data_IF_827027744121
#
_entry.id   IF_827027744121
#
_cell.length_a   1.000
_cell.length_b   1.000
_cell.length_c   1.000
_cell.angle_alpha   90.00
_cell.angle_beta   90.00
_cell.angle_gamma   90.00
#
_symmetry.space_group_name_H-M   'P 1'
#
loop_
_entity.id
_entity.type
_entity.pdbx_description
1 polymer ?
#
# COMPACT_ATOMS: atom_id res chain seq x y z
N UNK A 1 12.47 23.68 -19.07
CA UNK A 1 11.69 22.85 -18.03
C UNK A 1 12.64 21.30 -17.51
N UNK A 2 12.93 21.57 -16.10
CA UNK A 2 14.03 20.83 -15.47
C UNK A 2 12.95 19.57 -15.26
N UNK A 3 13.67 18.52 -16.34
CA UNK A 3 13.12 16.83 -15.85
C UNK A 3 13.17 16.77 -14.40
N UNK A 4 11.99 17.25 -13.70
CA UNK A 4 11.43 16.34 -12.60
C UNK A 4 12.00 14.83 -12.74
N UNK A 5 12.69 14.45 -11.42
CA UNK A 5 12.88 13.17 -11.58
C UNK A 5 12.09 12.15 -11.07
N UNK A 6 11.33 11.06 -12.02
CA UNK A 6 10.36 10.17 -11.43
C UNK A 6 10.70 9.74 -10.48
N UNK A 7 9.25 8.86 -10.23
CA UNK A 7 8.86 8.74 -8.44
C UNK A 7 8.95 7.02 -8.55
N UNK A 8 9.33 6.50 -7.60
CA UNK A 8 9.18 4.88 -7.61
C UNK A 8 8.40 4.42 -6.20
N UNK A 9 7.26 4.07 -6.36
CA UNK A 9 6.46 4.01 -5.35
C UNK A 9 6.36 2.41 -5.35
N UNK A 10 6.81 1.53 -4.08
CA UNK A 10 6.17 0.33 -3.80
C UNK A 10 4.56 0.11 -3.76
N UNK A 11 3.82 -1.01 -3.97
CA UNK A 11 2.54 -1.22 -3.23
C UNK A 11 2.79 -2.58 -2.75
N UNK A 12 2.07 -2.61 -1.75
CA UNK A 12 1.74 -3.98 -1.05
C UNK A 12 0.37 -3.73 -1.13
N UNK A 13 -0.26 -5.28 -1.40
CA UNK A 13 -2.03 -5.49 -1.43
C UNK A 13 -1.95 -6.33 -0.53
N UNK A 14 -3.12 -6.33 0.58
CA UNK A 14 -3.27 -6.72 1.51
C UNK A 14 -4.29 -8.51 1.83
N UNK A 15 -4.19 -8.68 0.03
CA UNK A 15 -5.50 -9.78 0.12
C UNK A 15 -4.57 -11.19 -0.92
N UNK A 16 -4.34 -12.12 -0.82
CA UNK A 16 -3.83 -12.87 -1.37
C UNK A 16 -5.02 -14.08 -2.33
N UNK A 17 -6.29 -13.69 -2.19
CA UNK A 17 -7.45 -14.33 -3.16
C UNK A 17 -7.13 -13.77 -4.44
N UNK A 18 -6.83 -14.77 -5.29
CA UNK A 18 -7.10 -14.76 -7.00
C UNK A 18 -7.82 -13.45 -7.14
N UNK A 19 -9.19 -13.98 -6.72
CA UNK A 19 -10.36 -12.62 -7.50
C UNK A 19 -10.28 -11.58 -6.59
N UNK A 20 -9.46 -10.74 -6.11
CA UNK A 20 -9.32 -10.11 -5.15
C UNK A 20 -9.97 -8.86 -5.49
N UNK A 21 -10.78 -8.11 -5.31
CA UNK A 21 -10.98 -6.67 -5.94
C UNK A 21 -9.70 -5.46 -4.95
N UNK A 22 -9.14 -5.94 -4.21
CA UNK A 22 -8.02 -5.19 -3.55
C UNK A 22 -6.68 -5.68 -4.80
N UNK A 23 -6.40 -6.40 -5.37
CA UNK A 23 -5.65 -6.68 -6.24
C UNK A 23 -5.95 -5.83 -7.73
N UNK A 24 -7.90 -5.63 -7.78
CA UNK A 24 -7.94 -5.24 -9.03
C UNK A 24 -7.76 -4.10 -8.84
N UNK A 25 -8.14 -3.46 -7.79
CA UNK A 25 -7.95 -1.67 -7.58
C UNK A 25 -6.39 -1.39 -7.79
N UNK A 26 -5.25 -2.49 -7.13
CA UNK A 26 -4.18 -2.00 -7.65
C UNK A 26 -3.83 -2.12 -8.95
N UNK A 27 -4.34 -3.08 -9.35
CA UNK A 27 -4.10 -2.89 -11.53
C UNK A 27 -4.63 -1.55 -11.85
N UNK A 28 -5.66 -0.93 -11.27
CA UNK A 28 -6.31 0.45 -11.89
C UNK A 28 -5.18 1.61 -11.39
N UNK A 29 -4.95 1.23 -10.31
CA UNK A 29 -3.99 2.40 -9.85
C UNK A 29 -2.63 2.18 -10.21
N UNK A 30 -2.30 1.06 -11.46
CA UNK A 30 -0.95 1.16 -12.10
C UNK A 30 -1.16 1.97 -13.31
N UNK A 31 -2.40 1.05 -13.74
CA UNK A 31 -3.49 2.14 -14.88
C UNK A 31 -2.75 3.37 -14.85
N UNK A 32 -3.86 4.05 -14.10
CA UNK A 32 -4.19 5.46 -13.74
C UNK A 32 -2.62 6.34 -13.27
N UNK A 33 -1.51 5.49 -12.99
CA UNK A 33 -0.55 6.38 -12.36
C UNK A 33 -0.18 7.71 -12.80
N UNK A 34 0.06 8.77 -12.39
CA UNK A 34 0.71 10.47 -13.12
C UNK A 34 1.78 9.62 -14.17
N UNK A 35 2.37 10.33 -15.34
CA UNK A 35 3.29 10.23 -16.15
C UNK A 35 4.93 10.04 -15.03
N UNK A 36 5.74 9.83 -15.24
CA UNK A 36 6.98 9.58 -14.39
C UNK A 36 6.79 9.43 -13.02
N UNK A 37 5.48 8.28 -12.53
CA UNK A 37 5.63 7.56 -11.67
C UNK A 37 5.61 6.05 -12.26
N UNK A 38 6.24 5.37 -11.24
CA UNK A 38 6.79 3.75 -11.78
C UNK A 38 6.08 3.41 -9.86
N UNK A 39 5.02 2.22 -10.48
CA UNK A 39 4.69 1.61 -9.24
C UNK A 39 5.22 -0.26 -9.04
N UNK A 40 5.49 -0.60 -8.16
CA UNK A 40 5.94 -1.81 -8.63
C UNK A 40 5.10 -2.47 -7.43
N UNK A 41 5.27 -3.93 -7.15
CA UNK A 41 4.21 -4.73 -6.47
C UNK A 41 5.03 -5.36 -5.25
N UNK A 42 5.03 -5.60 -4.17
CA UNK A 42 6.41 -6.60 -3.37
C UNK A 42 5.02 -7.74 -2.92
N UNK A 43 5.54 -8.96 -3.42
CA UNK A 43 5.26 -10.31 -2.65
C UNK A 43 5.32 -10.22 -1.18
N UNK A 44 3.78 -10.29 -0.43
CA UNK A 44 4.23 -9.97 0.90
C UNK A 44 3.57 -11.69 1.52
N UNK A 45 2.95 -12.50 0.53
CA UNK A 45 2.07 -13.70 0.46
C UNK A 45 3.16 -14.86 1.09
N UNK A 46 4.77 -14.35 0.92
CA UNK A 46 5.48 -15.92 1.04
C UNK A 46 6.14 -16.04 2.04
N UNK A 47 5.91 -14.91 3.02
CA UNK A 47 6.42 -14.34 4.47
C UNK A 47 5.99 -15.30 5.26
N UNK A 48 6.52 -16.12 6.42
CA UNK A 48 6.39 -16.67 7.22
C UNK A 48 5.91 -16.23 8.48
N UNK A 49 4.83 -16.43 9.35
CA UNK A 49 4.56 -15.06 10.47
C UNK A 49 5.69 -15.17 11.34
N UNK A 50 5.72 -14.16 11.52
CA UNK A 50 6.95 -13.34 12.31
C UNK A 50 6.88 -14.16 13.87
N UNK A 51 8.22 -14.12 13.69
CA UNK A 51 8.67 -15.04 15.32
C UNK A 51 10.58 -14.24 15.21
N UNK A 52 10.60 -14.06 16.47
CA UNK A 52 11.78 -13.24 16.90
C UNK A 52 12.69 -14.02 16.97
N UNK A 53 12.44 -15.71 17.29
CA UNK A 53 13.45 -16.77 17.47
C UNK A 53 14.20 -16.99 16.12
N UNK A 54 13.26 -16.64 14.74
CA UNK A 54 13.59 -17.16 13.46
C UNK A 54 14.37 -15.70 13.12
N UNK A 55 14.13 -14.49 13.41
CA UNK A 55 14.40 -13.16 13.23
C UNK A 55 16.18 -13.30 14.08
N UNK A 56 16.28 -13.72 15.33
CA UNK A 56 17.46 -13.56 15.72
C UNK A 56 18.73 -14.34 14.90
N UNK A 57 17.98 -15.45 13.97
CA UNK A 57 18.97 -16.28 12.68
C UNK A 57 19.54 -15.48 11.93
N UNK A 58 18.86 -14.37 11.74
CA UNK A 58 18.51 -13.39 10.12
C UNK A 58 17.40 -13.21 9.30
N UNK A 59 17.04 -12.04 8.91
CA UNK A 59 15.65 -11.81 7.84
C UNK A 59 15.60 -12.41 7.02
N UNK A 60 14.05 -14.09 6.58
CA UNK A 60 14.22 -14.46 5.42
C UNK A 60 14.70 -14.15 4.51
N UNK A 61 14.97 -14.47 3.23
CA UNK A 61 15.44 -14.09 2.33
C UNK A 61 14.14 -13.39 1.44
N UNK A 62 12.59 -13.46 1.00
CA UNK A 62 11.68 -12.61 1.11
C UNK A 62 11.36 -11.52 1.34
N UNK A 63 11.80 -11.46 3.06
CA UNK A 63 11.82 -10.04 3.73
C UNK A 63 12.92 -9.17 3.56
N UNK A 64 14.27 -9.82 3.89
CA UNK A 64 15.30 -8.98 2.83
C UNK A 64 15.30 -8.40 1.85
N UNK A 65 14.71 -8.85 0.75
CA UNK A 65 14.29 -8.26 -0.04
C UNK A 65 13.36 -6.95 -0.42
N UNK A 66 11.94 -7.72 0.00
CA UNK A 66 11.21 -6.70 0.43
C UNK A 66 11.90 -5.30 1.48
N UNK A 67 12.57 -5.42 2.43
CA UNK A 67 13.00 -4.36 3.19
C UNK A 67 13.88 -3.63 2.70
N UNK A 68 14.77 -3.86 1.23
CA UNK A 68 15.61 -3.33 0.32
C UNK A 68 14.26 -2.41 -1.09
N UNK A 69 13.30 -2.98 -1.35
CA UNK A 69 12.40 -2.89 -1.87
C UNK A 69 11.61 -1.37 -1.54
N UNK A 70 11.50 -1.63 -0.41
CA UNK A 70 10.79 -0.23 0.50
C UNK A 70 11.78 0.51 0.66
N UNK A 71 13.45 0.38 1.35
CA UNK A 71 14.16 1.40 1.29
C UNK A 71 14.88 2.01 0.11
N UNK A 72 14.36 1.36 -1.11
CA UNK A 72 14.61 1.76 -2.72
C UNK A 72 13.40 2.81 -2.89
N UNK A 73 12.48 2.38 -2.57
CA UNK A 73 10.94 3.47 -3.09
C UNK A 73 11.18 4.76 -2.57
N UNK A 74 10.37 5.56 -3.53
CA UNK A 74 10.31 7.27 -2.92
C UNK A 74 9.40 7.53 -2.17
N UNK A 75 8.19 6.40 -2.31
CA UNK A 75 6.81 6.25 -1.33
C UNK A 75 6.10 4.89 -1.07
N UNK A 76 5.26 4.94 -0.54
CA UNK A 76 4.21 3.54 -0.75
C UNK A 76 2.86 3.82 -0.84
N UNK A 77 2.33 2.44 -1.23
CA UNK A 77 0.87 2.75 -1.77
C UNK A 77 0.76 0.99 -1.20
N UNK A 78 -0.45 1.09 0.72
CA UNK A 78 -1.14 0.41 1.26
C UNK A 78 -2.54 0.19 0.28
N UNK A 79 -2.69 -1.51 0.24
CA UNK A 79 -3.68 -1.43 -0.74
C UNK A 79 -4.47 -2.95 0.12
N UNK A 80 -5.36 -2.32 0.89
CA UNK A 80 -5.89 -3.31 1.95
C UNK A 80 -7.37 -3.39 2.21
N UNK A 81 -7.99 -5.08 1.84
CA UNK A 81 -9.34 -5.24 2.94
C UNK A 81 -9.28 -4.80 4.28
N UNK A 82 -10.53 -4.82 4.38
CA UNK A 82 -11.00 -5.23 5.88
C UNK A 82 -11.35 -6.44 6.79
N UNK A 83 -10.64 -7.15 7.38
CA UNK A 83 -10.94 -8.53 8.06
C UNK A 83 -11.02 -8.15 9.25
N UNK A 84 -12.50 -8.48 10.32
CA UNK A 84 -12.72 -7.87 11.63
C UNK A 84 -12.03 -6.37 11.92
N UNK A 85 -12.76 -5.57 11.26
CA UNK A 85 -12.36 -3.91 11.52
C UNK A 85 -11.03 -3.48 11.09
N UNK A 86 -10.16 -4.23 11.02
CA UNK A 86 -8.47 -3.97 10.93
C UNK A 86 -7.88 -4.68 9.34
N UNK A 87 -6.59 -4.31 9.11
CA UNK A 87 -6.12 -4.40 7.87
C UNK A 87 -5.86 -6.47 8.23
N UNK A 88 -5.50 -6.81 6.95
CA UNK A 88 -5.21 -8.35 7.07
C UNK A 88 -4.31 -8.40 7.57
N UNK A 89 -4.48 -9.93 8.21
CA UNK A 89 -3.05 -10.31 9.15
C UNK A 89 -1.76 -10.93 8.01
N UNK A 90 -1.65 -10.96 6.48
CA UNK A 90 -0.60 -10.80 6.38
C UNK A 90 0.14 -9.30 5.87
N UNK A 91 -0.72 -8.41 5.75
CA UNK A 91 -0.16 -6.83 5.42
C UNK A 91 0.46 -6.47 7.21
N UNK A 92 -0.31 -6.80 8.66
CA UNK A 92 0.27 -6.53 9.33
C UNK A 92 1.66 -7.41 9.71
N UNK A 93 1.48 -8.44 9.11
CA UNK A 93 2.71 -9.35 8.81
C UNK A 93 3.94 -9.46 8.54
N UNK A 94 3.55 -8.72 7.18
CA UNK A 94 4.91 -8.18 6.59
C UNK A 94 5.31 -6.60 7.20
N UNK A 95 4.41 -5.90 7.46
CA UNK A 95 4.97 -4.38 8.24
C UNK A 95 5.74 -5.27 9.54
N UNK A 96 5.49 -6.10 10.17
CA UNK A 96 6.13 -6.51 11.34
C UNK A 96 7.39 -6.57 11.28
N UNK A 97 7.70 -7.82 10.23
CA UNK A 97 9.03 -8.43 10.03
C UNK A 97 9.91 -7.01 9.20
N UNK A 98 9.25 -6.37 8.23
CA UNK A 98 9.73 -5.24 7.93
C UNK A 98 10.86 -4.20 8.73
N UNK A 99 9.96 -3.32 9.76
CA UNK A 99 9.75 -2.82 10.58
C UNK A 99 11.12 -3.45 12.17
N UNK A 100 11.29 -4.31 12.08
CA UNK A 100 12.51 -5.15 13.06
C UNK A 100 14.01 -4.06 12.42
N UNK A 101 14.93 -3.61 13.84
CA UNK A 101 15.97 -3.08 13.58
C UNK A 101 16.78 -4.94 12.84
N UNK A 102 18.27 -3.99 12.60
CA UNK A 102 18.71 -2.48 12.27
C UNK A 102 17.89 -2.02 11.08
N UNK A 103 18.23 -0.47 10.70
CA UNK A 103 17.21 -0.10 9.29
C UNK A 103 16.06 -0.07 9.46
N UNK A 104 15.39 0.15 9.99
CA UNK A 104 14.26 0.33 9.62
C UNK A 104 13.16 1.29 8.79
N UNK A 105 12.96 0.04 7.18
CA UNK A 105 13.27 1.29 6.40
C UNK A 105 12.00 2.01 6.09
N UNK A 106 11.03 2.41 6.96
CA UNK A 106 9.63 2.58 6.71
C UNK A 106 9.94 3.88 6.99
N UNK A 107 10.59 4.65 8.15
CA UNK A 107 10.83 6.35 8.55
C UNK A 107 11.24 7.00 7.34
N UNK A 108 10.57 7.78 7.23
CA UNK A 108 10.27 9.21 6.40
C UNK A 108 9.48 9.08 5.40
N UNK A 109 9.23 7.76 5.37
CA UNK A 109 8.46 7.30 3.65
C UNK A 109 6.97 7.90 3.66
N UNK A 110 7.03 8.41 2.47
CA UNK A 110 5.25 9.17 2.40
C UNK A 110 4.50 8.01 1.95
N UNK A 111 2.90 8.09 2.62
CA UNK A 111 2.49 6.55 2.22
C UNK A 111 0.98 7.17 1.72
N UNK A 112 0.47 6.81 0.53
CA UNK A 112 -0.50 6.33 0.62
C UNK A 112 -1.83 4.98 0.70
N UNK A 113 -2.92 5.25 0.92
CA UNK A 113 -3.64 4.31 1.50
C UNK A 113 -4.91 3.90 0.30
N UNK A 114 -5.69 3.21 0.24
CA UNK A 114 -7.09 2.56 -0.30
C UNK A 114 -7.24 1.36 -0.39
N UNK A 115 -8.57 0.87 -0.29
CA UNK A 115 -8.99 -0.28 0.07
C UNK A 115 -10.36 -0.69 -0.86
N UNK A 116 -10.56 -1.91 -1.18
CA UNK A 116 -12.00 -2.10 -1.54
C UNK A 116 -12.68 -3.49 -0.37
N UNK A 117 -13.90 -3.23 -0.22
CA UNK A 117 -14.88 -3.94 0.51
C UNK A 117 -16.28 -4.38 0.16
N UNK A 118 -16.33 -5.94 0.27
CA UNK A 118 -17.85 -5.84 -0.03
C UNK A 118 -18.96 -5.29 1.14
N UNK A 119 -18.52 -4.17 2.22
CA UNK A 119 -19.13 -3.62 3.13
C UNK A 119 -19.60 -2.62 2.69
N UNK A 120 -20.22 -1.46 2.93
CA UNK A 120 -20.50 -0.55 2.66
C UNK A 120 -19.51 0.35 2.78
N UNK A 121 -19.11 -0.13 4.40
CA UNK A 121 -17.84 1.36 4.81
C UNK A 121 -16.61 1.68 4.24
N UNK A 122 -16.55 0.24 2.74
CA UNK A 122 -14.96 -0.36 2.47
C UNK A 122 -14.62 -0.59 3.27
N UNK A 123 -13.00 0.01 3.03
CA UNK A 123 -11.92 -0.26 4.06
C UNK A 123 -11.68 0.82 5.39
N UNK A 124 -12.85 1.66 5.69
CA UNK A 124 -12.54 2.85 6.34
C UNK A 124 -11.44 2.30 7.57
N UNK A 125 -11.64 1.15 8.38
CA UNK A 125 -11.81 1.00 9.99
C UNK A 125 -10.24 0.75 9.74
N UNK A 126 -10.02 -0.06 8.50
CA UNK A 126 -8.51 -0.90 8.19
C UNK A 126 -7.93 0.29 7.82
N UNK A 127 -7.80 1.59 7.29
CA UNK A 127 -6.96 2.05 7.12
C UNK A 127 -6.78 2.83 8.13
N UNK A 128 -7.79 3.35 8.81
CA UNK A 128 -7.47 4.20 10.45
C UNK A 128 -6.58 3.08 11.43
N UNK A 129 -6.89 1.65 11.22
CA UNK A 129 -5.54 0.73 12.08
C UNK A 129 -4.21 1.27 11.39
N UNK A 130 -4.30 0.94 10.24
CA UNK A 130 -3.05 1.13 9.43
C UNK A 130 -2.60 2.22 9.54
N UNK A 131 -2.82 3.37 10.09
CA UNK A 131 -2.70 4.84 10.10
C UNK A 131 -1.64 4.74 11.34
N UNK A 132 -2.33 4.31 12.64
CA UNK A 132 -1.75 3.79 13.67
C UNK A 132 -0.29 3.38 13.86
N UNK A 133 -0.09 2.43 12.92
CA UNK A 133 0.95 1.71 12.23
C UNK A 133 2.06 2.99 11.65
N UNK A 134 1.59 3.74 10.84
CA UNK A 134 2.10 4.75 10.22
C UNK A 134 3.08 5.44 11.21
N UNK A 135 1.89 5.99 12.47
CA UNK A 135 2.58 7.22 13.61
C UNK A 135 4.08 6.42 14.27
N UNK A 136 4.05 5.33 14.47
CA UNK A 136 4.82 4.08 15.49
C UNK A 136 6.11 4.14 14.23
N UNK A 137 5.97 3.99 12.94
CA UNK A 137 6.87 3.86 12.35
C UNK A 137 7.59 4.79 11.50
N UNK A 138 7.05 6.03 11.98
CA UNK A 138 7.64 7.28 11.49
C UNK A 138 7.04 7.63 10.16
N UNK A 139 6.16 6.70 9.51
CA UNK A 139 5.89 7.36 7.89
C UNK A 139 4.67 8.33 8.31
N UNK A 140 4.66 8.83 6.89
CA UNK A 140 4.08 10.06 6.16
C UNK A 140 2.74 9.62 5.82
N UNK A 141 1.84 9.48 6.17
CA UNK A 141 0.72 8.72 5.77
C UNK A 141 -0.20 10.31 4.94
N UNK A 142 -0.48 10.51 3.94
CA UNK A 142 -1.18 11.13 2.99
C UNK A 142 -2.88 10.99 3.83
N UNK A 143 -3.33 12.51 4.34
CA UNK A 143 -4.44 12.44 4.31
C UNK A 143 -5.61 12.72 3.85
N UNK A 144 -5.53 13.29 2.67
CA UNK A 144 -6.79 12.79 1.35
C UNK A 144 -6.17 12.74 -0.08
N UNK A 145 -7.00 12.42 -0.97
CA UNK A 145 -8.22 11.81 -0.64
C UNK A 145 -8.13 10.45 0.29
N UNK A 146 -9.35 10.07 0.68
CA UNK A 146 -9.30 8.69 1.70
C UNK A 146 -10.17 8.06 -0.13
N UNK A 147 -9.44 6.50 -0.14
CA UNK A 147 -10.30 6.15 -1.12
C UNK A 147 -10.64 4.86 -0.63
N UNK A 148 -12.38 4.94 0.12
CA UNK A 148 -12.62 3.39 0.51
C UNK A 148 -13.56 2.66 -0.36
N UNK A 149 -13.48 1.81 -1.29
CA UNK A 149 -14.26 1.48 -2.11
C UNK A 149 -15.24 0.30 -1.41
N UNK A 150 -16.33 1.05 -1.10
CA UNK A 150 -17.62 -0.04 -0.34
C UNK A 150 -17.84 -0.56 -1.50
N UNK A 151 -19.52 -2.02 -1.17
CA UNK A 151 -20.03 -2.22 -1.91
C UNK A 151 -19.05 -3.29 -3.48
N UNK A 152 -18.07 -3.52 -3.09
CA UNK A 152 -17.42 -3.50 -4.39
C UNK A 152 -17.15 -4.54 -4.91
N UNK A 153 -18.68 -5.72 -4.69
CA UNK A 153 -19.37 -6.88 -5.85
C UNK A 153 -19.65 -5.93 -6.65
N UNK A 154 -20.36 -4.60 -6.50
CA UNK A 154 -20.85 -3.99 -7.93
C UNK A 154 -20.33 -3.43 -8.87
N UNK A 155 -18.97 -3.28 -8.39
CA UNK A 155 -17.96 -2.22 -8.78
C UNK A 155 -17.19 -2.68 -10.07
N UNK A 156 -17.13 -3.81 -10.17
CA UNK A 156 -15.92 -4.91 -10.56
C UNK A 156 -17.24 -5.53 -11.39
N UNK A 157 -16.08 -5.50 -12.69
CA UNK A 157 -16.62 -7.14 -13.78
C UNK A 157 -16.57 -8.10 -13.54
N UNK A 158 -17.07 -9.03 -14.48
CA UNK A 158 -16.93 -10.53 -14.21
C UNK A 158 -15.36 -10.94 -14.83
N UNK A 159 -14.68 -10.16 -15.73
CA UNK A 159 -13.37 -10.32 -15.59
C UNK A 159 -12.77 -9.64 -14.51
N UNK A 160 -13.27 -8.98 -13.47
CA UNK A 160 -12.15 -8.29 -12.38
C UNK A 160 -11.63 -6.77 -12.39
N UNK A 161 -12.12 -6.86 -13.47
CA UNK A 161 -12.00 -4.86 -13.47
C UNK A 161 -12.26 -3.76 -12.94
N UNK A 162 -12.23 -2.93 -12.29
CA UNK A 162 -12.85 -1.64 -11.26
C UNK A 162 -13.72 -1.01 -12.70
N UNK A 163 -14.50 -0.60 -12.78
CA UNK A 163 -15.77 -0.12 -13.95
C UNK A 163 -16.06 1.12 -13.00
N UNK A 164 -16.86 1.53 -11.72
CA UNK A 164 -16.55 2.62 -11.20
C UNK A 164 -15.97 3.97 -11.50
N UNK A 165 -16.41 4.43 -12.39
CA UNK A 165 -15.71 5.78 -13.09
C UNK A 165 -15.66 6.62 -11.90
N UNK A 166 -16.35 7.12 -10.38
CA UNK A 166 -15.92 8.07 -9.54
C UNK A 166 -14.73 7.30 -8.81
N UNK A 167 -15.04 5.59 -8.40
CA UNK A 167 -14.06 5.22 -7.70
C UNK A 167 -12.31 4.99 -8.78
N UNK A 168 -12.49 5.37 -10.04
CA UNK A 168 -11.42 5.36 -10.75
C UNK A 168 -10.96 6.74 -10.58
N UNK A 169 -11.71 7.87 -10.76
CA UNK A 169 -11.31 8.94 -10.34
C UNK A 169 -10.36 9.58 -8.98
N UNK A 170 -11.18 8.78 -8.23
CA UNK A 170 -10.33 9.19 -6.56
C UNK A 170 -9.13 8.19 -6.27
N UNK A 171 -9.40 7.06 -7.24
CA UNK A 171 -7.54 6.52 -7.60
C UNK A 171 -6.44 7.41 -7.85
N UNK A 172 -7.21 8.40 -8.93
CA UNK A 172 -6.22 9.12 -10.25
C UNK A 172 -5.33 9.75 -9.01
N UNK A 173 -7.16 10.80 -8.31
CA UNK A 173 -6.46 11.64 -7.74
C UNK A 173 -5.54 11.24 -6.09
N UNK A 174 -5.80 10.51 -5.84
CA UNK A 174 -4.72 9.69 -4.81
C UNK A 174 -3.25 9.38 -5.57
N UNK A 175 -2.78 9.22 -6.37
CA UNK A 175 -2.07 9.07 -6.86
C UNK A 175 -1.35 10.45 -7.25
N UNK A 176 -2.16 11.70 -7.55
CA UNK A 176 -1.73 12.83 -8.09
C UNK A 176 -1.55 13.46 -6.58
N UNK A 177 -2.34 12.97 -5.82
CA UNK A 177 -1.57 13.55 -4.46
C UNK A 177 -0.88 13.01 -3.66
N UNK A 178 -0.36 11.80 -4.00
CA UNK A 178 1.51 10.96 -3.12
C UNK A 178 2.02 11.38 -4.41
N UNK A 179 2.36 11.90 -5.57
CA UNK A 179 3.21 12.77 -5.94
C UNK A 179 3.31 13.73 -5.46
N UNK A 180 2.82 14.79 -5.12
CA UNK A 180 2.94 16.21 -4.99
C UNK A 180 3.26 15.91 -3.15
N UNK A 181 2.75 15.26 -2.34
CA UNK A 181 3.62 14.84 -1.07
C UNK A 181 4.72 14.59 -1.05
N UNK A 182 5.00 13.45 -1.77
CA UNK A 182 6.34 12.38 -1.84
C UNK A 182 7.43 13.76 -2.32
N UNK A 183 7.02 14.63 -3.20
CA UNK A 183 7.87 15.78 -3.65
C UNK A 183 7.98 17.05 -2.60
N UNK A 184 7.09 17.16 -1.66
CA UNK A 184 7.32 18.16 -0.67
C UNK A 184 7.87 17.46 0.65
N UNK A 185 8.11 16.46 0.83
CA UNK A 185 8.64 15.35 2.02
C UNK A 185 10.04 14.97 1.56
N UNK A 186 10.33 14.59 0.25
CA UNK A 186 11.77 15.02 -0.50
C UNK A 186 12.75 16.42 -0.37
N UNK A 187 11.94 17.33 -0.26
CA UNK A 187 12.53 18.48 -0.44
C UNK A 187 13.47 18.79 0.92
N UNK A 188 13.64 17.97 1.66
CA UNK A 188 14.18 18.05 3.38
C UNK A 188 16.09 18.51 2.86
#
# INVERSE_FOLDING_TARGET
>A
MSDAKGISVLAMCGSLRAGSYNRAALRTAIELKPPGMTIDTADIGSFPLYNEDVRAQGFPPPVETFRRQIAAADALLFVTPEYNYSMSGVLKNAIDWASRPPDQPFAGKPVAIMGASAGMGGTARAQYDLRRCCVFLDMHPLNKPEVFIGVAHTKFDAEGSFTDEVGRGLIRDLLVALEQWTRQIGRK
#
